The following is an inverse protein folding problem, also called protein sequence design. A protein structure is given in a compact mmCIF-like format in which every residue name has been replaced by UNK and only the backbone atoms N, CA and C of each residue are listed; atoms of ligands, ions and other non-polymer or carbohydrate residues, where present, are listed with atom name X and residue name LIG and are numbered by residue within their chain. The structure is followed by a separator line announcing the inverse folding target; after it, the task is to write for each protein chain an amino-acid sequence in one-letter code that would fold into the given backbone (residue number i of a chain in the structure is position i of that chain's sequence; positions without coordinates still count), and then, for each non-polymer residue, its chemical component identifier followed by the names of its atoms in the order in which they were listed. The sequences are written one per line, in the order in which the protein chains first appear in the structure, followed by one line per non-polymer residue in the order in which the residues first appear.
data_IF_759175704725
#
_entry.id   IF_759175704725
#
_cell.length_a   1.000
_cell.length_b   1.000
_cell.length_c   1.000
_cell.angle_alpha   90.00
_cell.angle_beta   90.00
_cell.angle_gamma   90.00
#
_symmetry.space_group_name_H-M   'P 1'
#
loop_
_entity.id
_entity.type
_entity.pdbx_description
1 polymer ?
#
# COMPACT_ATOMS: atom_id res chain seq x y z
N UNK A 1 -34.40 -8.48 -1.50
CA UNK A 1 -32.96 -8.24 -2.02
C UNK A 1 -31.97 -7.96 -1.12
N UNK A 2 -31.44 -8.51 -0.68
CA UNK A 2 -30.39 -8.71 0.55
C UNK A 2 -29.43 -8.28 0.31
N UNK A 3 -28.91 -6.62 0.84
CA UNK A 3 -27.51 -5.92 0.27
C UNK A 3 -26.17 -7.26 0.77
N UNK A 4 -25.59 -7.87 -0.65
CA UNK A 4 -24.78 -8.70 -0.11
C UNK A 4 -23.85 -7.71 1.13
N UNK A 5 -23.08 -7.95 1.86
CA UNK A 5 -22.45 -7.45 3.00
C UNK A 5 -21.24 -6.04 2.26
N UNK A 6 -21.69 -5.46 2.42
CA UNK A 6 -20.84 -3.82 2.58
C UNK A 6 -19.32 -3.75 2.87
N UNK A 7 -18.88 -4.94 3.79
CA UNK A 7 -17.73 -4.92 4.22
C UNK A 7 -17.03 -5.95 3.45
N UNK A 8 -17.40 -6.66 2.25
CA UNK A 8 -16.27 -7.47 1.92
C UNK A 8 -15.45 -6.61 0.70
N UNK A 9 -14.22 -6.67 1.36
CA UNK A 9 -12.77 -6.36 1.00
C UNK A 9 -11.56 -7.77 1.40
N UNK A 10 -11.21 -7.48 0.59
CA UNK A 10 -9.91 -8.71 0.56
C UNK A 10 -8.27 -8.49 1.07
N UNK A 11 -8.73 -6.73 1.15
CA UNK A 11 -7.16 -6.27 1.73
C UNK A 11 -7.19 -6.64 3.38
N UNK A 12 -6.44 -6.63 3.61
CA UNK A 12 -6.03 -7.43 5.31
C UNK A 12 -6.24 -6.71 6.29
N UNK A 13 -5.52 -5.51 5.90
CA UNK A 13 -5.72 -3.85 6.65
C UNK A 13 -6.75 -4.29 7.19
N UNK A 14 -7.36 -3.44 5.82
CA UNK A 14 -8.90 -3.35 6.32
C UNK A 14 -9.49 -4.15 6.57
N UNK A 15 -9.15 -5.76 6.18
CA UNK A 15 -10.47 -6.89 7.38
C UNK A 15 -9.91 -6.33 9.04
N UNK A 16 -9.13 -6.03 9.24
CA UNK A 16 -8.64 -5.98 10.62
C UNK A 16 -9.39 -4.72 11.96
N UNK A 17 -9.65 -3.67 10.66
CA UNK A 17 -10.47 -2.94 11.16
C UNK A 17 -11.34 -3.11 12.34
N UNK A 18 -11.62 -1.77 13.50
CA UNK A 18 -12.98 -1.90 14.14
C UNK A 18 -14.41 -1.42 13.70
N UNK A 19 -14.91 -1.89 13.79
CA UNK A 19 -16.49 -1.70 12.76
C UNK A 19 -16.77 0.31 13.02
N UNK A 20 -16.24 0.94 13.97
CA UNK A 20 -16.32 2.38 14.09
C UNK A 20 -15.34 2.66 13.21
N UNK A 21 -13.86 2.64 12.77
CA UNK A 21 -12.70 2.70 12.30
C UNK A 21 -12.75 2.12 10.50
N UNK A 22 -14.17 1.49 10.52
CA UNK A 22 -14.36 1.25 8.86
C UNK A 22 -15.50 2.12 8.64
N UNK A 23 -16.18 2.40 9.83
CA UNK A 23 -16.92 3.17 9.40
C UNK A 23 -16.90 5.39 9.16
N UNK A 24 -15.35 5.67 9.57
CA UNK A 24 -15.13 6.26 9.24
C UNK A 24 -14.37 6.28 8.12
N UNK A 25 -14.09 5.73 7.33
CA UNK A 25 -13.38 5.38 6.01
C UNK A 25 -14.58 5.04 4.64
N UNK A 26 -15.62 3.96 4.86
CA UNK A 26 -16.48 3.61 4.08
C UNK A 26 -17.07 4.44 3.13
N UNK A 27 -17.42 5.51 3.73
CA UNK A 27 -18.36 6.72 3.13
C UNK A 27 -17.26 6.92 1.82
N UNK A 28 -15.94 7.08 1.94
CA UNK A 28 -14.85 8.16 1.14
C UNK A 28 -14.72 6.72 0.12
N UNK A 29 -14.64 5.63 0.44
CA UNK A 29 -14.17 4.54 -0.68
C UNK A 29 -14.39 4.68 -1.84
N UNK A 30 -13.81 4.68 -2.97
CA UNK A 30 -14.33 4.30 -4.35
C UNK A 30 -13.50 3.26 -4.95
N UNK A 31 -13.85 2.17 -5.00
CA UNK A 31 -13.75 0.84 -5.65
C UNK A 31 -13.50 0.99 -7.15
N UNK A 32 -12.00 0.59 -7.41
CA UNK A 32 -11.29 0.65 -8.93
C UNK A 32 -10.66 -0.78 -9.49
N UNK A 33 -11.06 -0.72 -10.40
CA UNK A 33 -10.24 -1.88 -11.13
C UNK A 33 -8.21 -1.91 -11.32
N UNK A 34 -7.89 -2.12 -10.73
CA UNK A 34 -6.12 -1.98 -10.80
C UNK A 34 -5.99 -2.52 -12.11
N UNK A 35 -6.15 -1.92 -13.09
CA UNK A 35 -5.57 -2.14 -14.58
C UNK A 35 -3.97 -2.63 -14.45
N UNK A 36 -3.34 -3.32 -15.42
CA UNK A 36 -1.66 -3.72 -15.26
C UNK A 36 -0.75 -2.15 -15.71
N UNK A 37 0.43 -1.57 -15.03
CA UNK A 37 0.81 -0.34 -15.62
C UNK A 37 0.13 1.12 -14.85
N UNK A 38 -1.54 0.70 -14.11
CA UNK A 38 -2.13 1.63 -13.38
C UNK A 38 -0.91 2.39 -12.43
N UNK A 39 -0.47 3.69 -12.14
CA UNK A 39 0.36 4.13 -11.25
C UNK A 39 -1.25 4.63 -10.22
N UNK A 40 -0.21 3.78 -8.68
CA UNK A 40 -0.87 4.37 -7.87
C UNK A 40 -0.29 5.54 -6.94
N UNK A 41 1.11 5.91 -7.04
CA UNK A 41 1.38 6.76 -6.85
C UNK A 41 2.81 7.66 -7.38
N UNK A 42 2.86 8.33 -8.20
CA UNK A 42 3.60 9.04 -8.94
C UNK A 42 4.86 9.40 -7.91
N UNK A 43 5.76 9.67 -8.78
CA UNK A 43 7.14 9.63 -7.62
C UNK A 43 7.26 11.13 -7.77
N UNK A 44 7.62 11.80 -6.43
CA UNK A 44 7.74 13.06 -5.85
C UNK A 44 6.67 13.97 -6.21
N UNK A 45 5.79 13.41 -6.20
CA UNK A 45 4.34 14.22 -6.32
C UNK A 45 3.35 14.28 -5.24
N UNK A 46 2.69 15.50 -4.95
CA UNK A 46 1.17 14.90 -3.71
C UNK A 46 0.57 13.52 -3.94
N UNK A 47 0.95 12.65 -2.62
CA UNK A 47 -0.15 12.20 -2.81
C UNK A 47 -1.26 12.40 -2.58
N UNK A 48 -2.29 11.94 -4.00
CA UNK A 48 -3.75 12.91 -3.72
C UNK A 48 -5.02 11.92 -2.97
N UNK A 49 -4.30 10.38 -3.28
CA UNK A 49 -5.32 9.44 -3.04
C UNK A 49 -4.42 8.19 -1.88
N UNK A 50 -4.72 7.48 -1.33
CA UNK A 50 -4.47 6.40 -0.45
C UNK A 50 -5.37 5.17 -1.48
N UNK A 51 -4.63 3.77 -1.72
CA UNK A 51 -4.80 2.59 -2.01
C UNK A 51 -5.04 1.44 -1.12
N UNK A 52 -6.05 0.44 -1.46
CA UNK A 52 -5.63 -0.24 -0.86
C UNK A 52 -6.27 -1.97 -1.49
N UNK A 53 -5.09 -2.34 -2.07
CA UNK A 53 -5.68 -3.51 -3.31
C UNK A 53 -6.32 -4.58 -2.56
N UNK A 54 -7.09 -4.90 -3.01
CA UNK A 54 -7.83 -6.10 -2.67
C UNK A 54 -7.06 -7.79 -3.80
N UNK A 55 -6.53 -7.72 -4.25
CA UNK A 55 -5.37 -8.50 -4.61
C UNK A 55 -4.42 -7.77 -6.05
N UNK A 56 -3.83 -8.85 -6.79
CA UNK A 56 -2.93 -8.35 -7.39
C UNK A 56 -1.96 -8.04 -7.05
N UNK A 57 -0.79 -7.55 -7.57
CA UNK A 57 0.53 -6.84 -7.13
C UNK A 57 1.14 -5.72 -7.96
N UNK A 58 1.23 -4.63 -7.00
CA UNK A 58 2.43 -3.60 -6.94
C UNK A 58 3.41 -3.10 -6.81
N UNK A 59 4.43 -2.70 -7.74
CA UNK A 59 5.92 -2.76 -7.96
C UNK A 59 5.99 -1.31 -7.18
N UNK A 60 7.54 -1.46 -6.13
CA UNK A 60 7.95 -0.07 -5.73
C UNK A 60 9.08 0.36 -6.48
N UNK A 61 8.91 1.30 -7.32
CA UNK A 61 10.59 1.67 -8.15
C UNK A 61 11.28 2.84 -7.56
N UNK A 62 12.33 2.68 -6.91
CA UNK A 62 13.52 3.52 -6.96
C UNK A 62 14.15 4.59 -8.11
N UNK A 63 13.81 5.61 -8.01
CA UNK A 63 15.14 6.76 -9.27
C UNK A 63 16.46 6.81 -8.45
N UNK A 64 17.27 6.02 -8.42
CA UNK A 64 18.72 6.43 -8.97
C UNK A 64 19.33 7.59 -9.86
N UNK A 65 19.73 8.72 -9.84
CA UNK A 65 20.73 9.71 -10.90
C UNK A 65 21.55 8.98 -11.46
N UNK A 66 22.02 7.61 -11.45
CA UNK A 66 23.45 7.22 -11.65
C UNK A 66 22.70 5.95 -12.35
N UNK A 67 21.70 4.70 -12.07
CA UNK A 67 21.77 3.90 -12.04
C UNK A 67 20.27 3.68 -12.75
N UNK A 68 19.38 4.96 -13.01
CA UNK A 68 17.86 4.25 -13.66
C UNK A 68 16.91 3.87 -12.65
N UNK A 69 15.71 3.23 -13.00
CA UNK A 69 14.54 2.99 -12.48
C UNK A 69 14.79 1.45 -11.68
N UNK A 70 15.18 1.05 -10.32
CA UNK A 70 15.24 -0.14 -9.79
C UNK A 70 13.72 -0.58 -9.21
N UNK A 71 13.55 -1.56 -9.31
CA UNK A 71 12.61 -2.02 -8.13
C UNK A 71 12.84 -2.57 -7.21
N UNK A 72 12.16 -1.97 -5.86
CA UNK A 72 12.88 -1.98 -4.76
C UNK A 72 12.07 -2.63 -3.68
N UNK A 73 10.80 -2.91 -3.93
CA UNK A 73 9.87 -3.77 -3.07
C UNK A 73 8.44 -4.29 -4.04
N UNK A 74 8.00 -4.95 -3.34
CA UNK A 74 6.59 -5.33 -4.26
C UNK A 74 5.63 -5.57 -3.06
N UNK A 75 4.12 -5.02 -3.15
CA UNK A 75 3.11 -5.14 -2.36
C UNK A 75 1.50 -5.67 -2.44
N UNK A 76 0.52 -6.24 -2.35
CA UNK A 76 -0.38 -6.76 -2.18
C UNK A 76 -1.50 -6.58 -1.37
N UNK A 77 -2.40 -7.06 -1.03
CA UNK A 77 -3.42 -6.92 -0.24
C UNK A 77 -3.43 -7.11 1.31
N UNK A 78 -2.32 -7.61 1.30
CA UNK A 78 -2.12 -7.10 3.02
C UNK A 78 -1.56 -5.98 3.73
N UNK A 79 -1.39 -4.75 2.47
CA UNK A 79 -0.41 -3.58 2.57
C UNK A 79 -1.50 -2.43 2.06
N UNK A 80 -1.18 -1.38 1.83
CA UNK A 80 -1.53 0.12 1.25
C UNK A 80 -0.59 0.74 0.44
N UNK A 81 -0.86 1.31 -0.33
CA UNK A 81 -0.21 2.78 -0.88
C UNK A 81 -0.45 4.28 -0.12
N UNK A 82 0.19 5.04 0.17
CA UNK A 82 -0.02 5.95 0.95
C UNK A 82 1.02 6.23 1.92
N UNK A 83 2.06 5.19 2.98
CA UNK A 83 2.53 4.76 3.91
C UNK A 83 3.14 6.34 4.53
N UNK A 84 3.48 6.75 3.18
CA UNK A 84 4.17 8.78 3.63
C UNK A 84 3.72 9.27 4.24
N UNK A 85 2.44 9.85 4.02
CA UNK A 85 1.39 10.33 4.51
C UNK A 85 1.08 10.36 6.33
N UNK A 86 1.53 8.77 6.82
CA UNK A 86 1.38 8.53 8.18
C UNK A 86 2.45 9.20 8.95
N UNK A 87 3.72 9.42 8.64
CA UNK A 87 4.61 10.30 9.39
C UNK A 87 4.67 11.76 9.14
N UNK A 88 3.51 12.10 7.97
CA UNK A 88 3.59 13.74 7.64
C UNK A 88 3.87 13.81 6.52
N UNK A 89 4.72 13.59 5.71
CA UNK A 89 5.06 13.78 4.26
C UNK A 89 4.05 13.66 2.97
N UNK A 90 3.84 14.74 2.29
CA UNK A 90 3.06 14.59 1.16
C UNK A 90 3.39 14.20 -0.09
N UNK A 91 4.57 13.89 -0.29
CA UNK A 91 4.89 13.24 -1.38
C UNK A 91 5.62 11.63 -0.89
N UNK A 92 6.16 11.08 -2.19
CA UNK A 92 7.28 9.97 -1.85
C UNK A 92 8.35 10.13 -3.04
N UNK A 93 9.15 9.60 -2.81
CA UNK A 93 10.50 9.59 -4.01
C UNK A 93 10.20 7.96 -4.62
N UNK A 94 9.49 7.54 -4.75
CA UNK A 94 8.80 6.11 -5.74
C UNK A 94 7.94 5.96 -6.52
N UNK A 95 7.89 5.81 -7.16
CA UNK A 95 6.35 5.61 -8.22
C UNK A 95 5.91 3.99 -8.03
N UNK A 96 5.11 4.07 -7.72
CA UNK A 96 4.11 2.52 -7.17
C UNK A 96 3.28 2.50 -8.34
N UNK A 97 3.30 1.32 -9.30
CA UNK A 97 2.24 1.10 -10.17
C UNK A 97 1.83 -0.53 -9.89
N UNK A 98 0.87 -0.34 -10.55
CA UNK A 98 0.39 -2.02 -10.57
C UNK A 98 1.19 -3.23 -11.68
N UNK A 99 1.85 -4.23 -11.48
CA UNK A 99 2.93 -4.80 -12.51
C UNK A 99 1.93 -6.31 -12.63
N UNK A 100 1.43 -6.81 -11.68
CA UNK A 100 0.18 -8.33 -11.69
C UNK A 100 -1.02 -7.58 -11.35
N UNK A 101 -2.15 -7.37 -12.48
CA UNK A 101 -3.52 -7.17 -12.33
C UNK A 101 -4.59 -8.46 -12.10
N UNK A 102 -5.66 -8.03 -12.29
CA UNK A 102 -6.51 -9.28 -11.83
C UNK A 102 -7.11 -9.25 -10.51
N UNK A 103 -7.42 -7.73 -9.92
CA UNK A 103 -8.38 -7.47 -8.65
C UNK A 103 -8.52 -5.82 -9.05
N UNK A 104 -9.25 -5.64 -7.93
CA UNK A 104 -9.38 -4.15 -7.31
C UNK A 104 -9.06 -3.29 -6.50
N UNK A 105 -9.22 -2.45 -6.12
CA UNK A 105 -8.59 -1.73 -4.97
C UNK A 105 -9.47 -1.00 -4.55
N UNK A 106 -9.72 -0.07 -3.32
CA UNK A 106 -10.55 0.61 -2.73
C UNK A 106 -9.49 1.49 -3.00
N UNK A 107 -9.88 3.14 -3.20
CA UNK A 107 -9.08 4.44 -2.98
C UNK A 107 -9.90 5.48 -2.10
N UNK A 108 -9.14 6.19 -1.08
CA UNK A 108 -10.17 7.44 -0.54
C UNK A 108 -9.07 8.38 -0.39
N UNK A 109 -9.48 9.43 -0.80
CA UNK A 109 -8.84 10.86 -0.57
C UNK A 109 -7.64 11.12 0.46
N UNK A 110 -5.99 11.47 0.54
CA UNK A 110 -5.29 11.54 1.26
C UNK A 110 -5.80 12.18 2.16
N UNK A 111 -6.81 13.56 1.83
CA UNK A 111 -7.21 14.23 3.17
C UNK A 111 -8.01 14.34 3.91
N UNK A 112 -9.06 13.18 3.67
CA UNK A 112 -10.54 12.42 3.64
C UNK A 112 -9.25 11.33 4.98
N UNK A 113 -8.60 10.79 4.65
CA UNK A 113 -7.84 9.61 4.92
C UNK A 113 -7.45 10.13 6.35
N UNK A 114 -6.38 10.98 6.00
CA UNK A 114 -5.98 11.78 7.13
C UNK A 114 -7.11 12.26 8.57
N UNK A 115 -8.10 12.97 8.47
CA UNK A 115 -9.03 13.35 8.62
C UNK A 115 -9.52 12.33 9.81
N UNK A 116 -9.63 11.18 9.30
CA UNK A 116 -10.61 9.63 9.74
C UNK A 116 -9.25 9.18 10.66
N UNK A 117 -7.90 9.26 10.48
CA UNK A 117 -7.23 9.15 11.18
C UNK A 117 -6.58 10.22 12.28
N UNK A 118 -6.83 10.87 12.37
CA UNK A 118 -6.78 11.55 13.24
C UNK A 118 -7.97 12.09 14.17
N UNK A 119 -9.45 11.50 13.76
CA UNK A 119 -10.64 11.08 14.63
C UNK A 119 -10.84 9.97 15.21
N UNK A 120 -9.68 8.86 15.16
CA UNK A 120 -9.86 7.90 15.68
C UNK A 120 -8.57 6.85 16.02
N UNK A 121 -8.39 7.00 17.69
CA UNK A 121 -6.85 6.44 18.18
C UNK A 121 -6.67 5.17 17.90
N UNK A 122 -7.53 4.49 17.61
CA UNK A 122 -7.56 2.81 17.06
C UNK A 122 -7.08 3.00 15.76
N UNK A 123 -7.50 3.75 14.86
CA UNK A 123 -7.17 3.79 13.32
C UNK A 123 -5.73 4.16 13.34
N UNK A 124 -5.30 5.25 13.82
CA UNK A 124 -3.91 5.57 14.23
C UNK A 124 -2.93 5.03 14.47
N UNK A 125 -3.40 4.25 15.64
CA UNK A 125 -2.53 2.72 16.19
C UNK A 125 -2.49 1.76 15.52
N UNK A 126 -3.55 1.24 14.92
CA UNK A 126 -3.30 0.09 13.38
C UNK A 126 -2.37 0.34 12.47
N UNK A 127 -2.35 1.67 11.99
CA UNK A 127 -1.45 2.28 10.88
C UNK A 127 -0.06 2.38 11.15
N UNK A 128 -0.13 2.56 12.19
CA UNK A 128 1.34 2.56 12.81
C UNK A 128 1.88 1.33 13.17
N UNK A 129 1.08 0.26 13.46
CA UNK A 129 1.74 -0.75 13.85
C UNK A 129 2.03 -1.24 12.15
N UNK A 130 1.20 -0.64 11.33
CA UNK A 130 1.32 -1.97 10.04
C UNK A 130 2.73 -0.81 9.69
N UNK A 131 3.14 0.42 9.68
CA UNK A 131 4.28 1.20 9.46
C UNK A 131 5.97 0.52 9.78
N UNK A 132 5.58 -0.41 11.50
CA UNK A 132 6.35 -1.05 11.99
C UNK A 132 7.10 -2.14 11.68
N UNK A 133 5.75 -3.04 10.80
CA UNK A 133 5.51 -4.35 10.29
C UNK A 133 6.54 -3.98 8.81
N UNK A 134 5.88 -3.07 8.20
CA UNK A 134 6.95 -2.80 7.04
C UNK A 134 8.32 -2.69 7.17
N UNK A 135 8.93 -1.23 8.24
CA UNK A 135 10.04 -1.37 8.25
C UNK A 135 10.79 -2.93 8.56
N UNK A 136 9.89 -3.35 9.80
CA UNK A 136 10.77 -4.99 9.80
C UNK A 136 10.94 -5.83 8.45
N UNK A 137 9.85 -5.73 7.82
CA UNK A 137 9.87 -6.56 6.40
C UNK A 137 10.77 -5.84 5.34
N UNK A 138 11.06 -4.34 5.41
CA UNK A 138 12.14 -3.84 4.58
C UNK A 138 13.60 -4.36 5.14
N UNK A 139 13.81 -4.32 6.29
CA UNK A 139 14.59 -4.61 6.91
C UNK A 139 15.55 -6.05 6.52
N UNK A 140 14.53 -7.37 6.65
CA UNK A 140 14.23 -8.39 6.44
C UNK A 140 15.10 -8.48 4.85
N UNK A 141 14.03 -7.21 4.30
CA UNK A 141 14.55 -7.75 2.64
C UNK A 141 15.87 -7.40 2.49
N UNK A 142 16.51 -6.21 2.82
CA UNK A 142 17.60 -5.54 2.75
C UNK A 142 18.64 -6.65 3.48
N UNK A 143 18.74 -6.85 4.25
CA UNK A 143 20.00 -8.47 5.06
C UNK A 143 19.87 -9.47 4.03
N UNK A 144 18.51 -10.07 3.71
CA UNK A 144 18.73 -10.89 2.38
C UNK A 144 19.38 -10.51 1.15
N UNK A 145 19.19 -9.63 0.54
CA UNK A 145 19.73 -9.26 -0.78
C UNK A 145 21.87 -8.44 -0.01
N UNK A 146 21.84 -8.25 1.15
CA UNK A 146 23.49 -8.33 1.43
C UNK A 146 23.94 -9.51 1.24
N UNK A 147 23.21 -10.55 1.91
CA UNK A 147 24.07 -12.05 2.50
C UNK A 147 23.80 -12.85 0.94
N UNK A 148 22.77 -13.07 0.29
CA UNK A 148 22.77 -14.25 -0.77
C UNK A 148 23.56 -13.76 -1.69
N UNK A 149 24.60 -15.13 -2.16
CA UNK A 149 25.37 -14.94 -3.33
C UNK A 149 24.02 -15.17 -4.47
N UNK A 150 24.61 -14.28 -5.32
CA UNK A 150 23.73 -14.45 -6.44
C UNK A 150 22.54 -15.86 -7.06
N UNK A 151 22.90 -16.49 -7.06
CA UNK A 151 22.79 -18.23 -7.20
C UNK A 151 21.36 -18.28 -6.42
N UNK A 152 21.30 -17.78 -4.82
CA UNK A 152 20.28 -18.15 -4.40
C UNK A 152 19.11 -17.11 -4.31
N UNK A 153 19.34 -15.71 -4.93
CA UNK A 153 18.63 -14.84 -5.40
C UNK A 153 17.05 -15.75 -6.81
N UNK A 154 17.91 -16.27 -7.56
CA UNK A 154 17.30 -17.01 -8.81
C UNK A 154 16.07 -18.22 -7.65
N UNK A 155 16.57 -18.78 -6.93
CA UNK A 155 15.57 -19.64 -6.40
C UNK A 155 14.58 -19.15 -5.07
N UNK A 156 14.49 -17.85 -5.32
CA UNK A 156 13.81 -17.17 -4.50
C UNK A 156 12.36 -16.87 -5.55
N UNK A 157 12.98 -16.46 -6.58
CA UNK A 157 11.27 -16.20 -7.76
C UNK A 157 11.21 -17.06 -8.47
N UNK A 158 11.98 -18.44 -8.40
CA UNK A 158 10.77 -19.97 -8.91
C UNK A 158 9.85 -20.02 -8.02
#
# INVERSE_FOLDING_TARGET
MSHPDDRYTTNLLLAVLSLDDWALLKPFFTREKLEREKVLLPANQPIDHVWFPEGGVASVIAHKIDSGPTEVGIFGREEFAGTPLLPGADTSPHLIFVQVNGSTGLRVGASLFLKAMNQSATLRITLLRYVQTFIIQTAGSAISNAHQRTEARLARWL
#
